data_IF_053445301131
#
_entry.id   IF_053445301131
#
_cell.length_a   1.000
_cell.length_b   1.000
_cell.length_c   1.000
_cell.angle_alpha   90.00
_cell.angle_beta   90.00
_cell.angle_gamma   90.00
#
_symmetry.space_group_name_H-M   'P 1'
#
loop_
_entity.id
_entity.type
_entity.pdbx_description
1 polymer ?
#
# COMPACT_ATOMS: atom_id res chain seq x y z
N UNK A 1 -3.56 16.69 -15.92
CA UNK A 1 -4.76 15.50 -15.56
C UNK A 1 -4.58 15.25 -13.71
N UNK A 2 -5.97 15.13 -13.21
CA UNK A 2 -6.15 14.86 -12.03
C UNK A 2 -5.53 13.90 -11.17
N UNK A 3 -4.56 13.73 -9.82
CA UNK A 3 -4.01 12.33 -9.66
C UNK A 3 -5.29 11.24 -9.28
N UNK A 4 -5.55 10.31 -10.14
CA UNK A 4 -6.73 9.04 -9.29
C UNK A 4 -6.27 8.35 -7.72
N UNK A 5 -7.08 7.39 -7.15
CA UNK A 5 -6.74 6.86 -5.83
C UNK A 5 -7.89 5.79 -6.21
N UNK A 6 -6.93 4.67 -5.93
CA UNK A 6 -7.04 3.32 -6.21
C UNK A 6 -7.28 2.94 -4.48
N UNK A 7 -8.54 2.08 -4.48
CA UNK A 7 -8.09 1.45 -2.98
C UNK A 7 -8.65 0.14 -3.31
N UNK A 8 -7.05 -0.07 -2.57
CA UNK A 8 -6.92 -1.74 -2.27
C UNK A 8 -7.19 -2.75 -1.29
N UNK A 9 -8.04 -3.62 -1.23
CA UNK A 9 -8.10 -4.51 -0.31
C UNK A 9 -8.09 -5.94 -0.71
N UNK A 10 -6.98 -7.10 -0.01
CA UNK A 10 -7.28 -8.21 0.47
C UNK A 10 -8.23 -8.78 1.27
N UNK A 11 -9.59 -9.60 0.67
CA UNK A 11 -9.99 -9.89 1.65
C UNK A 11 -10.94 -11.10 1.51
N UNK A 12 -11.39 -12.29 2.34
CA UNK A 12 -12.31 -13.59 2.19
C UNK A 12 -13.36 -12.66 1.67
N UNK A 13 -14.17 -13.85 0.80
CA UNK A 13 -15.35 -13.87 0.33
C UNK A 13 -16.08 -13.93 1.02
N UNK A 14 -16.66 -13.98 2.43
CA UNK A 14 -17.34 -13.88 3.55
C UNK A 14 -16.84 -12.47 4.05
N UNK A 15 -16.34 -11.64 3.53
CA UNK A 15 -15.60 -10.34 3.97
C UNK A 15 -14.34 -9.80 5.22
N UNK A 16 -13.52 -10.67 5.10
CA UNK A 16 -12.83 -10.91 6.56
C UNK A 16 -11.05 -10.15 5.36
N UNK A 17 -10.63 -8.85 5.75
CA UNK A 17 -9.87 -8.10 5.39
C UNK A 17 -8.40 -7.88 6.45
N UNK A 18 -8.65 -8.70 7.53
CA UNK A 18 -7.47 -8.98 8.49
C UNK A 18 -7.25 -9.99 9.16
N UNK A 19 -6.18 -10.35 9.06
CA UNK A 19 -5.69 -12.25 9.41
C UNK A 19 -4.76 -11.84 10.40
N UNK A 20 -4.42 -12.93 11.15
CA UNK A 20 -3.16 -13.10 12.16
C UNK A 20 -1.90 -13.65 11.26
N UNK A 21 -2.27 -14.76 10.26
CA UNK A 21 -1.45 -15.16 9.20
C UNK A 21 -2.49 -14.88 7.81
N UNK A 22 -1.75 -14.14 7.10
CA UNK A 22 -2.14 -13.55 5.77
C UNK A 22 -2.47 -15.63 5.13
N UNK A 23 -3.68 -15.56 4.72
CA UNK A 23 -4.29 -16.43 4.21
C UNK A 23 -3.16 -16.94 2.60
N UNK A 24 -2.29 -18.65 2.66
CA UNK A 24 -1.40 -18.80 1.71
C UNK A 24 0.24 -18.06 1.84
N UNK A 25 -0.12 -17.40 2.61
CA UNK A 25 1.39 -16.53 3.24
C UNK A 25 2.67 -17.22 3.06
N UNK A 26 2.49 -19.10 3.50
CA UNK A 26 3.47 -19.78 3.33
C UNK A 26 3.59 -20.69 2.34
N UNK A 27 2.57 -20.18 1.04
CA UNK A 27 3.37 -20.69 -0.06
C UNK A 27 3.82 -19.46 -1.00
N UNK A 28 4.84 -19.37 -0.83
CA UNK A 28 5.86 -18.66 -1.81
C UNK A 28 6.15 -19.38 -3.12
N UNK A 29 5.06 -18.80 -4.18
CA UNK A 29 5.31 -19.25 -6.06
C UNK A 29 6.22 -18.63 -6.62
N UNK A 30 7.41 -19.72 -6.73
CA UNK A 30 8.49 -19.61 -7.73
C UNK A 30 8.45 -18.44 -8.40
N UNK A 31 7.42 -18.41 -9.59
CA UNK A 31 7.27 -17.94 -10.58
C UNK A 31 5.74 -17.23 -11.23
N UNK A 32 6.03 -16.21 -11.29
CA UNK A 32 4.12 -15.37 -11.45
C UNK A 32 4.00 -15.45 -12.91
N UNK A 33 2.44 -15.82 -13.18
CA UNK A 33 1.95 -16.13 -14.17
C UNK A 33 1.65 -14.72 -14.62
N UNK A 34 0.67 -14.57 -16.23
CA UNK A 34 0.83 -13.62 -16.24
C UNK A 34 -0.40 -12.29 -15.71
N UNK A 35 -1.73 -13.47 -15.52
CA UNK A 35 -2.60 -12.62 -14.34
C UNK A 35 -1.96 -12.17 -13.11
N UNK A 36 -1.39 -12.79 -12.46
CA UNK A 36 -0.54 -12.85 -10.99
C UNK A 36 0.33 -11.44 -10.91
N UNK A 37 1.20 -11.23 -12.46
CA UNK A 37 1.84 -9.67 -12.68
C UNK A 37 1.04 -8.93 -12.57
N UNK A 38 0.12 -8.92 -13.61
CA UNK A 38 -0.62 -8.04 -13.59
C UNK A 38 -1.40 -7.79 -12.63
N UNK A 39 -1.90 -8.00 -11.91
CA UNK A 39 -2.70 -8.14 -10.22
C UNK A 39 -1.90 -7.55 -9.08
N UNK A 40 -0.40 -7.73 -8.93
CA UNK A 40 0.61 -7.83 -8.41
C UNK A 40 1.62 -6.79 -8.63
N UNK A 41 1.59 -6.81 -9.56
CA UNK A 41 3.50 -6.18 -10.02
C UNK A 41 2.61 -4.14 -11.09
N UNK A 42 1.74 -4.64 -11.78
CA UNK A 42 1.85 -3.75 -12.98
C UNK A 42 0.53 -2.94 -12.73
N UNK A 43 0.10 -2.86 -11.49
CA UNK A 43 -1.01 -2.26 -11.32
C UNK A 43 -0.50 -0.88 -10.58
N UNK A 44 1.17 -0.76 -10.32
CA UNK A 44 1.86 -0.50 -9.87
C UNK A 44 2.34 1.00 -10.52
N UNK A 45 2.61 0.35 -11.60
CA UNK A 45 3.00 1.28 -13.07
C UNK A 45 3.15 2.78 -12.79
N UNK A 46 2.01 3.16 -12.66
CA UNK A 46 1.41 4.82 -12.82
C UNK A 46 1.37 5.43 -11.44
N UNK A 47 1.73 4.61 -10.39
CA UNK A 47 1.44 5.24 -8.74
C UNK A 47 3.39 5.53 -8.54
N UNK A 48 2.83 7.13 -7.79
CA UNK A 48 3.80 7.29 -6.96
C UNK A 48 3.73 7.59 -5.50
N UNK A 49 2.39 7.31 -5.35
CA UNK A 49 2.25 7.48 -3.22
C UNK A 49 1.40 6.53 -3.13
N UNK A 50 1.60 5.94 -2.15
CA UNK A 50 1.15 4.82 -0.86
C UNK A 50 0.30 6.04 0.33
N UNK A 51 -1.16 5.40 0.42
CA UNK A 51 -1.47 5.83 1.59
C UNK A 51 -1.77 4.20 2.88
N UNK A 52 -1.33 4.77 3.78
CA UNK A 52 -1.58 3.16 4.42
C UNK A 52 -1.91 3.99 5.94
N UNK A 53 -2.93 3.32 6.79
CA UNK A 53 -2.88 3.43 8.32
C UNK A 53 -1.82 2.82 9.03
N UNK A 54 -1.56 3.27 10.14
CA UNK A 54 -0.50 3.54 11.00
C UNK A 54 -0.13 1.35 11.03
N UNK A 55 -1.30 0.87 11.25
CA UNK A 55 -0.79 -1.12 11.41
C UNK A 55 -0.25 -1.29 9.91
N UNK A 56 -0.76 -1.05 8.94
CA UNK A 56 -0.49 -1.61 7.69
C UNK A 56 1.11 -0.86 7.78
N UNK A 57 0.86 0.33 7.82
CA UNK A 57 2.02 0.91 7.69
C UNK A 57 3.74 0.20 8.23
N UNK A 58 3.55 0.11 9.52
CA UNK A 58 4.21 -0.44 10.12
C UNK A 58 4.35 -1.97 10.45
N UNK A 59 3.40 -2.27 9.58
CA UNK A 59 3.43 -3.83 9.05
C UNK A 59 4.48 -4.32 7.46
N UNK A 60 3.35 -3.42 6.97
CA UNK A 60 4.52 -3.77 5.51
C UNK A 60 5.67 -2.98 5.30
N UNK A 61 6.58 -1.53 6.65
CA UNK A 61 7.64 -1.34 6.64
C UNK A 61 8.72 -2.84 7.30
N UNK A 62 8.23 -3.62 8.11
CA UNK A 62 8.73 -4.88 8.54
C UNK A 62 8.76 -6.03 7.56
N UNK A 63 8.17 -5.88 6.76
CA UNK A 63 8.12 -7.39 5.72
C UNK A 63 8.77 -7.11 3.96
N UNK A 64 8.50 -5.63 3.86
CA UNK A 64 8.33 -5.41 2.44
C UNK A 64 9.65 -4.32 2.14
N UNK A 65 10.14 -4.25 3.16
CA UNK A 65 11.55 -3.13 2.72
C UNK A 65 12.60 -4.00 2.16
N UNK A 66 12.99 -3.45 1.05
CA UNK A 66 14.05 -4.08 -0.22
C UNK A 66 15.06 -4.41 1.09
N UNK A 67 15.63 -3.84 2.45
CA UNK A 67 16.69 -4.56 3.01
C UNK A 67 16.14 -5.88 3.89
N UNK A 68 14.64 -6.16 3.44
CA UNK A 68 14.44 -7.45 4.49
C UNK A 68 14.65 -8.49 3.53
N UNK A 69 14.87 -8.23 1.76
CA UNK A 69 14.75 -9.23 0.84
C UNK A 69 16.09 -10.51 0.94
N UNK A 70 16.11 -11.37 0.35
CA UNK A 70 17.08 -12.32 0.87
C UNK A 70 17.90 -12.87 -1.00
N UNK A 71 19.16 -13.43 -1.23
CA UNK A 71 18.88 -13.49 -3.05
C UNK A 71 18.08 -15.13 -3.07
N UNK A 72 17.80 -15.79 -2.30
CA UNK A 72 16.45 -16.98 -2.91
C UNK A 72 15.15 -16.09 -3.05
N UNK A 73 15.00 -15.39 -2.29
CA UNK A 73 14.03 -14.67 -2.89
C UNK A 73 13.34 -14.34 -4.41
N UNK A 74 12.24 -14.51 -4.70
CA UNK A 74 11.84 -14.34 -5.88
C UNK A 74 11.51 -12.89 -6.45
N UNK A 75 12.26 -12.95 -7.83
CA UNK A 75 12.52 -11.58 -8.28
C UNK A 75 11.29 -10.64 -7.87
N UNK A 76 10.05 -11.03 -8.80
CA UNK A 76 9.20 -10.29 -8.13
C UNK A 76 8.79 -9.53 -7.00
N UNK A 77 9.28 -10.60 -5.95
CA UNK A 77 9.29 -9.68 -4.14
C UNK A 77 10.40 -8.79 -4.45
N UNK A 78 11.46 -8.74 -4.74
CA UNK A 78 12.09 -7.50 -4.96
C UNK A 78 12.27 -6.73 -5.94
N UNK A 79 11.53 -7.03 -6.98
CA UNK A 79 11.52 -5.78 -7.81
C UNK A 79 10.08 -4.92 -6.95
N UNK A 80 9.27 -5.36 -6.40
CA UNK A 80 7.48 -4.95 -5.43
C UNK A 80 8.36 -4.35 -4.41
N UNK A 81 9.72 -4.69 -3.45
CA UNK A 81 9.87 -4.23 -2.54
C UNK A 81 10.80 -2.63 -3.05
N UNK A 82 11.73 -2.94 -4.11
CA UNK A 82 12.55 -1.62 -4.46
C UNK A 82 10.89 -0.67 -5.01
N UNK A 83 10.01 -1.26 -5.65
CA UNK A 83 9.06 0.25 -6.42
C UNK A 83 8.47 0.71 -4.74
N UNK A 84 8.49 -0.10 -3.97
CA UNK A 84 7.90 0.37 -2.53
C UNK A 84 8.89 1.23 -1.82
N UNK A 85 9.93 0.72 -2.03
CA UNK A 85 11.05 1.50 -0.92
C UNK A 85 11.20 3.18 -1.77
N UNK A 86 11.48 2.53 -2.77
CA UNK A 86 11.20 4.20 -4.11
C UNK A 86 10.06 4.89 -3.60
N UNK A 87 8.62 4.55 -3.78
CA UNK A 87 7.31 5.81 -3.50
C UNK A 87 7.29 6.28 -2.50
N UNK A 88 6.39 7.23 -2.74
CA UNK A 88 5.70 8.18 -1.21
C UNK A 88 5.27 7.30 -0.35
N UNK A 89 5.44 6.85 0.83
CA UNK A 89 4.83 6.41 2.06
C UNK A 89 3.80 7.42 2.31
N UNK A 90 2.54 7.48 2.80
CA UNK A 90 1.59 8.54 3.73
C UNK A 90 0.89 7.11 4.44
N UNK A 91 1.81 7.51 5.51
CA UNK A 91 0.88 7.16 7.04
C UNK A 91 0.30 8.05 7.65
N UNK A 92 -1.26 7.44 7.48
CA UNK A 92 -2.14 8.24 8.57
C UNK A 92 -2.01 7.52 9.58
N UNK A 93 -1.95 8.43 10.99
CA UNK A 93 -1.58 8.25 12.10
C UNK A 93 -1.83 9.50 12.76
N UNK A 94 -2.43 9.61 14.18
CA UNK A 94 -2.26 10.37 15.30
C UNK A 94 -1.20 10.00 16.25
N UNK A 95 -0.76 8.64 16.37
CA UNK A 95 0.04 8.52 17.85
C UNK A 95 1.36 8.13 17.19
N UNK A 96 1.70 8.11 15.78
CA UNK A 96 3.16 7.68 15.26
C UNK A 96 3.84 9.17 15.19
N UNK A 97 4.78 8.74 15.95
CA UNK A 97 6.19 10.33 16.21
C UNK A 97 6.67 10.08 14.80
N UNK A 98 7.16 9.34 14.59
CA UNK A 98 8.35 9.10 12.99
C UNK A 98 7.67 8.05 12.38
N UNK A 99 8.26 8.04 11.11
CA UNK A 99 7.53 7.27 10.64
C UNK A 99 8.97 5.99 9.97
N UNK A 100 10.13 6.10 10.57
CA UNK A 100 11.39 5.58 10.69
C UNK A 100 11.35 4.35 9.15
N UNK A 101 10.74 5.09 8.12
CA UNK A 101 10.54 4.43 6.49
C UNK A 101 11.35 5.00 5.54
N UNK A 102 12.11 5.20 4.46
CA UNK A 102 12.91 5.89 3.60
C UNK A 102 11.00 6.36 2.62
N UNK A 103 11.44 7.96 2.09
CA UNK A 103 10.87 8.25 1.04
C UNK A 103 9.28 7.99 2.44
N UNK A 104 9.03 8.57 3.08
CA UNK A 104 7.85 8.96 4.22
C UNK A 104 7.54 9.47 5.24
N UNK A 105 6.30 9.68 4.93
CA UNK A 105 5.45 10.81 6.36
C UNK A 105 4.49 10.78 6.96
N UNK A 106 3.90 11.33 8.03
CA UNK A 106 3.26 11.00 8.56
C UNK A 106 1.71 12.39 8.75
N UNK A 107 0.74 12.21 8.03
CA UNK A 107 -0.16 12.78 8.07
C UNK A 107 -1.29 12.57 9.29
N UNK A 108 -1.62 13.23 9.44
CA UNK A 108 -2.95 13.21 10.64
C UNK A 108 -3.95 14.37 10.38
N UNK A 109 -5.35 13.92 10.84
CA UNK A 109 -6.62 15.07 10.65
C UNK A 109 -7.50 14.65 10.16
N UNK A 110 -8.29 15.08 8.97
CA UNK A 110 -9.83 14.42 8.48
C UNK A 110 -9.03 14.33 6.98
N UNK A 111 -9.84 12.80 6.88
CA UNK A 111 -9.16 11.98 5.41
C UNK A 111 -9.46 12.57 4.09
N UNK A 112 -10.72 13.16 4.07
CA UNK A 112 -11.30 14.27 2.77
C UNK A 112 -10.18 14.98 2.45
N UNK A 113 -9.78 15.50 3.69
CA UNK A 113 -9.19 17.05 3.45
C UNK A 113 -7.55 16.37 2.77
N UNK A 114 -7.03 15.29 3.64
CA UNK A 114 -5.69 14.67 3.20
C UNK A 114 -5.84 14.06 2.24
N UNK A 115 -6.69 13.40 1.61
CA UNK A 115 -6.52 13.03 -0.14
C UNK A 115 -6.96 14.42 -1.00
N UNK A 116 -7.74 15.12 -0.69
CA UNK A 116 -7.79 16.61 -1.59
C UNK A 116 -6.93 17.40 -1.36
N UNK A 117 -5.85 17.61 -0.62
CA UNK A 117 -4.75 17.69 -0.63
C UNK A 117 -3.02 16.94 -1.52
N UNK A 118 -3.23 15.52 -1.30
CA UNK A 118 -2.44 14.86 -2.03
C UNK A 118 -3.24 14.52 -3.64
N UNK A 119 -4.26 15.00 -4.14
CA UNK A 119 -4.96 14.76 -5.44
C UNK A 119 -4.21 16.23 -5.88
N UNK A 120 -3.75 17.07 -5.59
CA UNK A 120 -2.97 18.38 -5.99
C UNK A 120 -1.77 18.52 -5.73
N UNK A 121 -1.09 17.67 -5.04
CA UNK A 121 0.58 17.21 -4.90
C UNK A 121 0.95 17.01 -6.60
N UNK A 122 2.35 17.43 -6.80
CA UNK A 122 2.38 16.48 -8.33
C UNK A 122 2.95 15.27 -7.99
N UNK A 123 2.86 14.19 -8.83
CA UNK A 123 2.94 12.54 -9.11
C UNK A 123 2.02 12.16 -10.08
N UNK A 124 2.27 11.10 -10.07
CA UNK A 124 1.58 10.12 -10.71
C UNK A 124 -0.20 9.54 -9.84
N UNK A 125 -0.11 8.33 -10.18
CA UNK A 125 -1.77 8.06 -9.05
C UNK A 125 -1.21 7.46 -7.85
N UNK A 126 -2.73 7.46 -6.87
CA UNK A 126 -2.12 7.02 -5.82
C UNK A 126 -3.32 5.79 -5.43
N UNK A 127 -2.23 5.15 -4.17
CA UNK A 127 -2.91 4.08 -4.05
C UNK A 127 -3.24 3.74 -2.64
N UNK A 128 -4.69 3.60 -1.93
CA UNK A 128 -4.51 3.29 -0.68
C UNK A 128 -4.54 1.42 -0.04
N UNK A 129 -3.39 1.54 0.20
CA UNK A 129 -2.95 0.12 0.89
C UNK A 129 -3.48 -0.66 2.02
N UNK A 130 -4.92 -0.73 1.75
CA UNK A 130 -5.32 -1.08 3.10
C UNK A 130 -4.67 -0.13 4.53
N UNK A 131 -5.36 -0.86 5.77
CA UNK A 131 -6.17 -2.35 5.98
C UNK A 131 -7.95 -2.41 6.03
N UNK A 132 -8.51 -2.85 6.36
CA UNK A 132 -10.24 -2.75 5.88
C UNK A 132 -10.55 -1.79 6.44
N UNK A 133 -10.14 -1.13 7.82
CA UNK A 133 -10.46 0.39 8.04
C UNK A 133 -10.42 1.56 7.27
N UNK A 134 -9.52 1.34 6.92
CA UNK A 134 -9.06 2.48 5.87
C UNK A 134 -9.85 2.46 4.85
N UNK A 135 -10.26 1.46 4.05
CA UNK A 135 -10.45 1.01 2.85
C UNK A 135 -12.10 1.48 2.93
N UNK A 136 -12.75 1.38 3.94
CA UNK A 136 -14.14 1.13 4.52
C UNK A 136 -14.08 2.65 4.63
N UNK A 137 -13.43 3.82 5.27
CA UNK A 137 -14.02 5.03 5.07
C UNK A 137 -13.71 5.52 3.77
N UNK A 138 -12.52 5.11 2.94
CA UNK A 138 -12.50 5.77 1.45
C UNK A 138 -13.87 5.32 0.73
N UNK A 139 -14.26 4.54 1.03
CA UNK A 139 -15.86 3.83 0.25
C UNK A 139 -16.82 4.96 0.94
N UNK A 140 -16.97 5.23 2.71
CA UNK A 140 -17.95 5.74 2.85
C UNK A 140 -18.55 7.39 2.33
N UNK A 141 -16.66 7.65 2.09
CA UNK A 141 -16.51 9.15 1.97
C UNK A 141 -16.24 9.45 -0.09
N UNK A 142 -16.60 8.39 -0.56
CA UNK A 142 -16.34 8.66 -1.90
C UNK A 142 -15.10 9.07 -2.11
N UNK A 143 -14.10 8.36 -1.56
CA UNK A 143 -12.55 9.35 -1.81
C UNK A 143 -12.21 8.04 -3.11
N UNK A 144 -12.14 7.22 -3.48
CA UNK A 144 -11.52 6.66 -4.52
C UNK A 144 -12.04 6.51 -5.78
N UNK A 145 -11.60 6.35 -6.86
CA UNK A 145 -11.59 6.68 -8.20
C UNK A 145 -12.17 5.43 -9.17
#
# INVERSE_FOLDING_TARGET
MSRKITANLYMTIDGRGAFPKYPGSDRVTKTANALWREMWINRFDDVTTVIMGRRSFTGHRRVWTEKARTPDDPQYLVDYSRWLDRVEKVCLSTRLESPAWENSRIMKGDLSKIVARLKKEKGGNIIAEGGPRLILEFIRKDLAD
#
